data_IF_729959091746
#
_entry.id   IF_729959091746
#
_cell.length_a   1.000
_cell.length_b   1.000
_cell.length_c   1.000
_cell.angle_alpha   90.00
_cell.angle_beta   90.00
_cell.angle_gamma   90.00
#
_symmetry.space_group_name_H-M   'P 1'
#
loop_
_entity.id
_entity.type
_entity.pdbx_description
1 polymer ?
#
# COMPACT_ATOMS: atom_id res chain seq x y z
N UNK A 1 -9.08 -12.63 4.71
CA UNK A 1 -9.46 -11.40 4.28
C UNK A 1 -9.99 -10.84 3.15
N UNK A 2 -9.00 -10.57 1.99
CA UNK A 2 -9.56 -10.45 0.76
C UNK A 2 -10.45 -11.06 0.19
N UNK A 3 -10.44 -12.43 0.40
CA UNK A 3 -11.41 -13.40 0.10
C UNK A 3 -13.05 -13.05 0.45
N UNK A 4 -13.15 -12.63 1.34
CA UNK A 4 -14.46 -12.44 2.30
C UNK A 4 -14.96 -10.71 1.57
N UNK A 5 -14.07 -10.39 0.68
CA UNK A 5 -14.52 -8.78 0.11
C UNK A 5 -14.69 -9.31 -1.39
N UNK A 6 -14.25 -10.24 -1.59
CA UNK A 6 -14.11 -10.35 -3.29
C UNK A 6 -13.44 -9.85 -3.83
N UNK A 7 -11.93 -9.49 -3.35
CA UNK A 7 -11.08 -8.70 -4.03
C UNK A 7 -10.13 -9.47 -4.09
N UNK A 8 -9.02 -9.28 -5.70
CA UNK A 8 -7.75 -9.63 -5.60
C UNK A 8 -7.02 -8.94 -5.20
N UNK A 9 -5.20 -9.42 -5.61
CA UNK A 9 -4.54 -8.89 -4.97
C UNK A 9 -4.57 -7.18 -5.76
N UNK A 10 -4.71 -7.12 -7.26
CA UNK A 10 -4.63 -6.16 -8.23
C UNK A 10 -5.75 -5.54 -7.82
N UNK A 11 -7.06 -5.53 -6.88
CA UNK A 11 -8.23 -4.84 -6.83
C UNK A 11 -7.85 -3.99 -5.59
N UNK A 12 -6.26 -3.65 -4.76
CA UNK A 12 -6.46 -3.08 -3.61
C UNK A 12 -4.91 -2.67 -4.03
N UNK A 13 -4.72 -1.82 -2.90
CA UNK A 13 -3.40 -1.05 -2.59
C UNK A 13 -3.05 -1.10 -1.04
N UNK A 14 -1.79 -1.01 -0.83
CA UNK A 14 -1.47 -0.77 0.50
C UNK A 14 -0.38 0.28 0.78
N UNK A 15 -0.57 0.91 2.41
CA UNK A 15 -0.20 2.04 2.28
C UNK A 15 0.67 1.73 4.30
N UNK A 16 1.59 1.59 4.80
CA UNK A 16 2.05 1.06 6.03
C UNK A 16 3.38 2.19 5.98
N UNK A 17 3.22 2.48 7.46
CA UNK A 17 4.79 2.78 8.24
C UNK A 17 5.85 2.25 8.43
N UNK A 18 4.91 0.64 9.14
CA UNK A 18 6.31 -0.48 9.14
C UNK A 18 6.73 -1.12 7.79
N UNK A 19 8.39 -0.81 7.60
CA UNK A 19 8.79 -2.11 7.00
C UNK A 19 8.53 -3.30 6.59
N UNK A 20 8.58 -4.32 7.43
CA UNK A 20 8.37 -5.41 7.47
C UNK A 20 7.08 -5.53 7.17
N UNK A 21 5.95 -4.61 7.76
CA UNK A 21 4.21 -5.13 7.28
C UNK A 21 4.40 -5.01 5.47
N UNK A 22 5.31 -3.68 5.10
CA UNK A 22 5.42 -3.41 3.59
C UNK A 22 6.20 -4.38 3.00
N UNK A 23 6.96 -5.18 3.23
CA UNK A 23 7.49 -6.18 2.49
C UNK A 23 7.04 -7.56 2.71
N UNK A 24 6.50 -7.55 3.32
CA UNK A 24 4.95 -8.54 3.70
C UNK A 24 3.73 -8.71 2.24
N UNK A 25 3.35 -7.39 2.46
CA UNK A 25 2.27 -6.98 1.43
C UNK A 25 3.18 -6.93 -0.16
N UNK A 26 4.23 -6.62 -0.45
CA UNK A 26 4.98 -6.79 -1.59
C UNK A 26 5.26 -8.05 -1.93
N UNK A 27 5.53 -9.06 -1.08
CA UNK A 27 5.67 -10.64 -1.43
C UNK A 27 4.62 -11.37 -1.89
N UNK A 28 3.55 -10.39 -1.48
CA UNK A 28 2.33 -11.09 -1.49
C UNK A 28 1.23 -10.71 -3.06
N UNK A 29 2.51 -9.80 -3.31
CA UNK A 29 2.34 -9.29 -4.89
C UNK A 29 1.49 -7.94 -4.79
N UNK A 30 0.96 -7.12 -3.68
CA UNK A 30 0.25 -6.14 -3.60
C UNK A 30 1.01 -5.38 -3.94
N UNK A 31 0.58 -3.78 -4.77
CA UNK A 31 1.51 -2.27 -4.95
C UNK A 31 1.09 -1.94 -3.49
N UNK A 32 2.27 -1.33 -3.33
CA UNK A 32 2.46 -0.77 -1.77
C UNK A 32 2.97 0.35 -1.52
N UNK A 33 3.42 1.35 -0.61
CA UNK A 33 4.01 2.55 -0.71
C UNK A 33 4.43 2.32 0.88
N UNK A 34 5.76 2.71 0.92
CA UNK A 34 5.64 2.35 2.56
C UNK A 34 5.89 4.17 3.01
N UNK A 35 5.14 4.46 4.23
CA UNK A 35 4.71 5.82 4.68
C UNK A 35 5.95 6.30 5.59
N UNK A 36 6.79 6.97 5.49
CA UNK A 36 7.73 7.87 6.51
C UNK A 36 7.27 8.53 7.45
N UNK A 37 6.35 8.37 8.16
CA UNK A 37 5.28 9.00 9.13
C UNK A 37 6.42 10.25 9.82
N UNK A 38 7.82 10.43 9.78
CA UNK A 38 8.46 11.22 10.40
C UNK A 38 8.66 12.66 9.33
N UNK A 39 8.70 12.14 8.22
CA UNK A 39 8.93 13.11 6.83
C UNK A 39 6.88 13.77 6.71
N UNK A 40 6.20 12.58 6.80
CA UNK A 40 4.92 13.19 6.76
C UNK A 40 4.19 13.75 5.37
N UNK A 41 5.01 13.15 4.44
CA UNK A 41 4.97 13.20 2.92
C UNK A 41 3.42 12.96 2.51
N UNK A 42 2.62 14.04 3.00
CA UNK A 42 1.24 13.50 2.37
C UNK A 42 0.95 13.95 0.92
N UNK A 43 1.97 14.44 0.64
CA UNK A 43 1.85 14.83 -1.76
C UNK A 43 2.57 13.30 -2.06
N UNK A 44 3.43 13.21 -1.78
CA UNK A 44 4.25 11.85 -1.88
C UNK A 44 2.96 10.85 -1.85
N UNK A 45 2.14 10.38 -1.07
CA UNK A 45 1.28 9.55 -0.29
C UNK A 45 -0.11 9.95 -1.47
N UNK A 46 -0.27 10.81 -1.64
CA UNK A 46 -1.24 11.57 -2.59
C UNK A 46 -1.23 10.42 -3.82
N UNK A 47 0.04 11.30 -4.42
CA UNK A 47 0.81 10.92 -5.80
C UNK A 47 0.96 9.22 -6.38
N UNK A 48 1.14 8.44 -5.04
CA UNK A 48 1.10 7.21 -4.92
C UNK A 48 -0.19 6.52 -5.17
N UNK A 49 -1.44 7.28 -4.73
CA UNK A 49 -3.17 7.04 -4.98
C UNK A 49 -3.26 7.42 -6.55
N UNK A 50 -3.16 8.37 -6.88
CA UNK A 50 -3.64 8.53 -7.81
C UNK A 50 -2.73 8.09 -9.27
N UNK A 51 -1.50 7.84 -9.04
CA UNK A 51 -0.99 7.07 -9.99
C UNK A 51 -1.72 4.74 -10.16
N UNK A 52 -2.33 5.01 -8.75
CA UNK A 52 -2.55 3.70 -8.68
C UNK A 52 -4.33 3.05 -8.50
N UNK A 53 -5.08 4.33 -8.76
CA UNK A 53 -6.39 4.49 -9.17
C UNK A 53 -7.05 4.50 -11.24
#
# INVERSE_FOLDING_TARGET
MFNHFDLSKDDVIYFEHNSEAVKSAQSAGIKTYHYDPDKKDLEGLRRFLDESL
#
